data_IF_586046899465
#
_entry.id   IF_586046899465
#
_cell.length_a   1.000
_cell.length_b   1.000
_cell.length_c   1.000
_cell.angle_alpha   90.00
_cell.angle_beta   90.00
_cell.angle_gamma   90.00
#
_symmetry.space_group_name_H-M   'P 1'
#
loop_
_entity.id
_entity.type
_entity.pdbx_description
1 polymer ?
#
# COMPACT_ATOMS: atom_id res chain seq x y z
N UNK A 1 -54.60 15.83 33.85
CA UNK A 1 -55.44 14.94 35.32
C UNK A 1 -56.28 13.86 34.66
N UNK A 2 -55.52 12.70 34.92
CA UNK A 2 -55.92 11.27 34.83
C UNK A 2 -54.79 10.57 35.56
N UNK A 3 -54.95 9.83 36.22
CA UNK A 3 -53.78 8.40 36.96
C UNK A 3 -53.99 6.98 35.97
N UNK A 4 -53.20 6.41 35.17
CA UNK A 4 -53.46 5.44 34.73
C UNK A 4 -52.21 4.24 35.84
N UNK A 5 -53.15 3.12 36.20
CA UNK A 5 -52.98 2.45 37.13
C UNK A 5 -51.44 1.05 37.10
N UNK A 6 -50.67 0.68 38.05
CA UNK A 6 -49.84 0.04 37.56
C UNK A 6 -50.26 -1.42 37.40
N UNK A 7 -49.41 -2.29 36.28
CA UNK A 7 -49.56 -3.18 35.94
C UNK A 7 -48.40 -4.26 37.25
N UNK A 8 -48.77 -5.01 37.66
CA UNK A 8 -48.44 -5.84 38.56
C UNK A 8 -47.88 -7.13 37.97
N UNK A 9 -46.48 -7.55 37.33
CA UNK A 9 -46.16 -8.58 36.81
C UNK A 9 -45.70 -9.90 37.89
N UNK A 10 -46.34 -11.14 37.99
CA UNK A 10 -46.37 -12.13 38.32
C UNK A 10 -44.51 -12.66 38.04
N UNK A 11 -43.46 -13.12 38.76
CA UNK A 11 -42.51 -14.03 38.43
C UNK A 11 -42.79 -15.08 38.31
N UNK A 12 -42.73 -15.89 37.31
CA UNK A 12 -42.64 -17.49 37.30
C UNK A 12 -41.17 -17.73 37.35
N UNK A 13 -40.52 -19.17 38.54
CA UNK A 13 -39.86 -19.53 38.06
C UNK A 13 -39.50 -20.81 37.37
N UNK A 14 -38.60 -20.47 36.46
CA UNK A 14 -38.26 -21.68 35.66
C UNK A 14 -37.10 -22.84 35.86
N UNK A 15 -36.90 -23.86 35.41
CA UNK A 15 -35.64 -24.59 36.42
C UNK A 15 -34.60 -24.12 35.80
N UNK A 16 -33.19 -24.22 36.83
CA UNK A 16 -31.79 -24.30 36.12
C UNK A 16 -31.31 -25.33 35.44
N UNK A 17 -31.13 -24.74 33.90
CA UNK A 17 -30.55 -25.79 33.09
C UNK A 17 -29.06 -26.03 33.60
N UNK A 18 -28.39 -26.97 34.07
CA UNK A 18 -26.71 -27.18 34.13
C UNK A 18 -25.93 -26.24 32.80
N UNK A 19 -25.29 -25.64 33.04
CA UNK A 19 -24.32 -25.51 32.11
C UNK A 19 -23.01 -26.19 32.12
N UNK A 20 -23.08 -27.22 31.09
CA UNK A 20 -21.80 -27.64 30.66
C UNK A 20 -20.65 -27.21 29.83
N UNK A 21 -19.92 -26.60 30.82
CA UNK A 21 -18.97 -25.49 30.35
C UNK A 21 -17.73 -26.53 29.41
N UNK A 22 -18.12 -26.61 28.14
CA UNK A 22 -16.94 -27.05 27.01
C UNK A 22 -16.38 -25.97 26.50
N UNK A 23 -14.97 -26.34 27.18
CA UNK A 23 -13.98 -25.72 26.62
C UNK A 23 -13.56 -25.80 25.35
N UNK A 24 -13.86 -24.83 24.52
CA UNK A 24 -13.44 -24.45 23.07
C UNK A 24 -12.27 -24.31 23.22
N UNK A 25 -10.71 -25.33 23.10
CA UNK A 25 -9.79 -24.86 22.82
C UNK A 25 -9.84 -24.37 21.31
N UNK A 26 -9.70 -22.92 21.19
CA UNK A 26 -9.25 -22.20 20.17
C UNK A 26 -7.93 -22.67 19.57
N UNK A 27 -7.81 -23.90 19.06
CA UNK A 27 -6.88 -23.73 18.09
C UNK A 27 -6.05 -22.76 16.94
N UNK A 28 -5.53 -21.84 17.80
CA UNK A 28 -5.11 -20.50 16.19
C UNK A 28 -4.01 -21.66 15.52
N UNK A 29 -4.52 -21.53 14.92
CA UNK A 29 -3.35 -22.13 13.41
C UNK A 29 -2.36 -21.32 13.20
N UNK A 30 -1.28 -21.79 13.83
CA UNK A 30 0.27 -20.71 13.73
C UNK A 30 0.27 -21.63 12.31
N UNK A 31 0.37 -21.07 11.29
CA UNK A 31 1.20 -21.40 10.01
C UNK A 31 2.74 -21.66 10.51
N UNK A 32 3.21 -22.65 10.51
CA UNK A 32 4.58 -22.22 10.55
C UNK A 32 5.43 -21.42 9.51
N UNK A 33 6.01 -20.21 9.85
CA UNK A 33 6.87 -19.41 8.89
C UNK A 33 7.48 -20.77 7.89
N UNK A 34 7.44 -20.17 7.08
CA UNK A 34 7.94 -21.44 5.44
C UNK A 34 9.23 -21.53 5.96
N UNK A 35 10.34 -22.43 6.10
CA UNK A 35 11.91 -22.33 5.75
C UNK A 35 12.05 -20.79 5.29
N UNK A 36 13.17 -20.32 5.79
CA UNK A 36 13.78 -19.42 5.54
C UNK A 36 14.56 -19.59 4.00
N UNK A 37 14.35 -18.47 3.00
CA UNK A 37 15.22 -18.96 1.84
C UNK A 37 16.13 -18.55 2.47
N UNK A 38 16.90 -19.19 1.19
CA UNK A 38 19.16 -18.81 1.51
C UNK A 38 19.03 -17.21 1.23
N UNK A 39 18.28 -16.86 0.53
CA UNK A 39 18.32 -15.03 -0.02
C UNK A 39 18.00 -14.39 1.89
N UNK A 40 17.12 -14.69 2.46
CA UNK A 40 16.70 -14.35 3.37
C UNK A 40 17.78 -14.16 4.60
N UNK A 41 18.77 -15.01 4.53
CA UNK A 41 20.16 -15.15 5.32
C UNK A 41 21.33 -14.12 4.86
N UNK A 42 21.03 -13.80 3.70
CA UNK A 42 22.36 -12.43 2.68
C UNK A 42 22.44 -11.48 3.59
N UNK A 43 23.83 -10.96 3.31
CA UNK A 43 24.38 -9.85 4.09
C UNK A 43 23.82 -8.83 2.99
N UNK A 44 23.22 -7.73 3.69
CA UNK A 44 22.92 -6.66 2.83
C UNK A 44 23.54 -6.18 1.83
N UNK A 45 24.96 -6.42 1.29
CA UNK A 45 25.64 -5.65 0.52
C UNK A 45 26.05 -7.18 -0.85
N UNK A 46 25.16 -8.39 -0.20
CA UNK A 46 25.64 -9.35 -1.08
C UNK A 46 25.00 -9.05 -2.36
N UNK A 47 25.63 -9.80 -3.74
CA UNK A 47 25.16 -9.48 -4.79
C UNK A 47 23.97 -10.58 -4.87
N UNK A 48 22.53 -9.59 -5.51
CA UNK A 48 21.40 -10.08 -5.60
C UNK A 48 21.38 -11.91 -6.17
N UNK A 49 20.21 -12.84 -5.55
CA UNK A 49 19.92 -14.24 -6.17
C UNK A 49 18.68 -14.02 -7.20
N UNK A 50 18.82 -13.91 -8.12
CA UNK A 50 17.72 -14.79 -9.32
C UNK A 50 16.79 -15.69 -8.83
N UNK A 51 15.79 -15.60 -8.44
CA UNK A 51 14.90 -16.84 -8.08
C UNK A 51 13.39 -16.64 -9.23
N UNK A 52 13.60 -17.70 -9.55
CA UNK A 52 12.37 -17.73 -10.37
C UNK A 52 10.64 -18.37 -9.91
N UNK A 53 9.39 -17.72 -9.99
CA UNK A 53 8.35 -18.77 -9.52
C UNK A 53 7.63 -19.75 -10.34
N UNK A 54 7.10 -20.63 -10.19
CA UNK A 54 6.51 -21.38 -11.28
C UNK A 54 6.50 -21.31 -12.48
N UNK A 55 5.48 -20.00 -12.16
CA UNK A 55 5.09 -19.84 -13.95
C UNK A 55 6.02 -18.72 -14.62
N UNK A 56 7.25 -18.55 -14.61
CA UNK A 56 8.50 -18.36 -15.16
C UNK A 56 9.10 -17.04 -14.65
N UNK A 57 8.37 -16.11 -13.61
CA UNK A 57 8.67 -14.82 -13.34
C UNK A 57 10.16 -14.44 -12.41
N UNK A 58 10.73 -14.34 -13.37
CA UNK A 58 12.23 -13.91 -12.67
C UNK A 58 12.23 -13.03 -12.11
N UNK A 59 13.09 -12.91 -10.42
CA UNK A 59 12.55 -11.93 -9.48
C UNK A 59 13.61 -12.01 -8.66
N UNK A 60 14.41 -10.50 -7.46
CA UNK A 60 15.19 -10.78 -6.51
C UNK A 60 14.33 -10.72 -5.05
N UNK A 61 14.84 -10.36 -4.14
CA UNK A 61 14.28 -10.69 -3.14
C UNK A 61 15.72 -9.87 -2.26
N UNK A 62 15.19 -8.65 -1.23
CA UNK A 62 16.13 -7.77 -0.47
C UNK A 62 16.28 -8.67 0.36
N UNK A 63 17.71 -9.02 1.18
CA UNK A 63 18.13 -9.65 2.70
C UNK A 63 17.13 -8.70 3.64
N UNK A 64 16.80 -9.99 4.67
CA UNK A 64 16.12 -8.93 6.07
C UNK A 64 17.12 -7.94 6.43
N UNK A 65 18.49 -8.38 6.36
CA UNK A 65 19.77 -8.11 6.71
C UNK A 65 19.65 -6.31 6.44
N UNK A 66 19.29 -6.38 5.41
CA UNK A 66 19.19 -4.46 5.01
C UNK A 66 17.89 -4.25 5.68
N UNK A 67 16.85 -4.66 6.58
CA UNK A 67 15.83 -3.77 6.99
C UNK A 67 16.57 -3.62 8.75
N UNK A 68 17.20 -4.30 9.23
CA UNK A 68 17.86 -4.19 10.43
C UNK A 68 18.29 -2.59 11.46
N UNK A 69 17.75 -2.52 12.22
CA UNK A 69 18.25 -1.35 12.80
C UNK A 69 17.87 0.13 12.30
N UNK A 70 16.78 -0.25 11.41
CA UNK A 70 15.96 1.41 10.82
C UNK A 70 15.69 2.25 11.82
N UNK A 71 16.22 3.54 11.81
CA UNK A 71 15.11 4.08 12.79
C UNK A 71 13.61 4.66 12.43
N UNK A 72 12.86 4.54 13.95
CA UNK A 72 11.63 4.55 14.07
C UNK A 72 10.82 3.19 13.65
N UNK A 73 11.79 2.36 12.97
CA UNK A 73 10.83 1.42 12.42
C UNK A 73 11.30 -0.04 12.99
N UNK A 74 10.57 -0.63 14.08
CA UNK A 74 10.34 -1.64 15.10
C UNK A 74 9.65 -3.19 14.22
N UNK A 75 8.84 -2.67 13.15
CA UNK A 75 8.23 -3.58 12.56
C UNK A 75 8.53 -5.01 11.60
N UNK A 76 8.34 -6.06 12.31
CA UNK A 76 8.52 -7.40 11.48
C UNK A 76 7.42 -7.33 10.36
N UNK A 77 7.91 -7.66 9.00
CA UNK A 77 6.74 -8.03 7.84
C UNK A 77 6.01 -9.26 8.23
N UNK A 78 5.02 -9.09 7.40
CA UNK A 78 3.72 -10.32 6.93
C UNK A 78 4.19 -10.24 5.73
N UNK A 79 3.82 -11.06 4.94
CA UNK A 79 3.41 -11.64 3.49
C UNK A 79 2.30 -12.26 2.85
N UNK A 80 1.95 -11.68 2.09
CA UNK A 80 1.27 -12.57 1.64
C UNK A 80 1.55 -12.99 0.17
N UNK A 81 1.17 -14.34 -0.51
CA UNK A 81 1.82 -14.66 -1.72
C UNK A 81 1.30 -14.36 -2.78
N UNK A 82 0.98 -13.51 -3.42
CA UNK A 82 0.29 -13.20 -5.17
C UNK A 82 1.33 -13.35 -5.95
N UNK A 83 1.12 -15.12 -6.96
CA UNK A 83 1.55 -15.09 -8.11
C UNK A 83 3.14 -15.54 -8.15
N UNK A 84 3.51 -16.43 -6.98
CA UNK A 84 4.19 -16.64 -6.49
C UNK A 84 5.56 -16.10 -5.74
N UNK A 85 4.92 -14.41 -5.69
CA UNK A 85 5.29 -13.70 -5.38
C UNK A 85 4.86 -13.26 -4.19
N UNK A 86 5.96 -12.51 -2.66
CA UNK A 86 5.59 -12.35 -1.71
C UNK A 86 5.58 -10.69 -2.03
N UNK A 87 3.83 -10.41 -1.47
CA UNK A 87 3.85 -9.11 -1.09
C UNK A 87 3.60 -8.35 0.44
N UNK A 88 4.77 -7.55 1.06
CA UNK A 88 5.55 -7.34 2.24
C UNK A 88 3.99 -6.60 2.87
N UNK A 89 3.95 -6.69 3.97
CA UNK A 89 3.35 -5.36 4.87
C UNK A 89 3.27 -5.20 6.05
N UNK A 90 2.95 -4.39 6.68
CA UNK A 90 2.98 -4.65 8.39
C UNK A 90 1.68 -4.26 9.03
N UNK A 91 1.69 -5.28 9.80
CA UNK A 91 0.25 -5.58 10.48
C UNK A 91 0.33 -4.67 11.89
N UNK A 92 -0.33 -3.59 12.54
CA UNK A 92 -0.01 -3.33 13.52
C UNK A 92 -1.36 -3.07 14.61
N UNK A 93 -1.05 -3.11 15.44
CA UNK A 93 -2.69 -2.38 16.27
C UNK A 93 -3.87 -4.34 16.48
N UNK A 94 -4.77 -3.97 17.46
CA UNK A 94 -5.98 -5.24 17.08
C UNK A 94 -6.09 -5.67 16.17
N UNK A 95 -6.17 -6.89 16.14
CA UNK A 95 -6.78 -7.80 14.85
C UNK A 95 -7.95 -7.89 14.71
N UNK A 96 -8.84 -7.35 15.63
CA UNK A 96 -10.40 -6.77 15.53
C UNK A 96 -10.96 -5.68 15.60
N UNK A 97 -10.04 -4.54 15.58
CA UNK A 97 -10.38 -3.38 15.28
C UNK A 97 -10.21 -3.01 13.91
N UNK A 98 -11.21 -1.76 13.97
CA UNK A 98 -11.13 -0.81 12.32
C UNK A 98 -10.07 -0.80 11.62
N UNK A 99 -9.59 -1.32 10.31
CA UNK A 99 -8.85 -0.99 9.58
C UNK A 99 -8.28 -0.17 9.31
N UNK A 100 -7.11 0.66 8.77
CA UNK A 100 -6.51 1.88 8.59
C UNK A 100 -5.71 0.99 7.53
N UNK A 101 -6.06 1.24 6.01
CA UNK A 101 -4.78 0.92 5.19
C UNK A 101 -4.11 1.81 4.27
N UNK A 102 -2.92 2.11 4.16
CA UNK A 102 -1.75 2.93 4.26
C UNK A 102 -1.11 2.24 3.04
N UNK A 103 -1.11 3.31 2.03
CA UNK A 103 -0.12 3.03 0.30
C UNK A 103 0.06 3.81 0.32
N UNK A 104 1.61 3.64 0.25
CA UNK A 104 2.71 4.76 -0.34
C UNK A 104 2.73 4.97 -1.72
N UNK A 105 3.36 5.54 -2.28
CA UNK A 105 4.23 5.79 -3.77
C UNK A 105 5.74 5.59 -3.99
N UNK A 106 5.91 5.84 -5.19
CA UNK A 106 7.38 5.73 -5.87
C UNK A 106 8.01 6.97 -5.12
N UNK A 107 9.07 7.02 -4.91
CA UNK A 107 9.79 5.50 -4.72
C UNK A 107 10.08 5.60 -3.42
N UNK A 108 9.53 5.37 -2.34
CA UNK A 108 9.37 5.06 -1.03
C UNK A 108 8.34 3.63 -0.72
N UNK A 109 7.92 3.50 0.22
CA UNK A 109 7.83 2.04 0.96
C UNK A 109 6.71 2.35 2.39
N UNK A 110 6.74 1.11 2.93
CA UNK A 110 6.22 1.08 4.20
C UNK A 110 6.57 2.12 4.93
N UNK A 111 8.04 2.18 5.28
CA UNK A 111 8.89 3.04 6.36
C UNK A 111 8.10 4.44 5.78
N UNK A 112 7.84 4.66 4.97
CA UNK A 112 6.75 6.34 4.68
C UNK A 112 6.05 6.61 5.76
N UNK A 113 5.19 5.81 6.40
CA UNK A 113 4.07 5.59 7.76
C UNK A 113 4.61 4.83 8.76
N UNK A 114 6.33 5.11 9.56
CA UNK A 114 6.89 5.28 10.43
C UNK A 114 6.47 5.61 11.56
N UNK A 115 5.68 7.05 11.50
CA UNK A 115 5.43 8.15 12.46
C UNK A 115 3.78 7.76 12.17
N UNK A 116 3.13 7.94 11.68
CA UNK A 116 1.49 7.17 11.34
C UNK A 116 1.19 5.83 11.65
N UNK A 117 1.88 4.85 11.63
CA UNK A 117 1.94 3.91 12.04
C UNK A 117 1.20 3.69 13.66
N UNK A 118 2.58 3.65 14.87
CA UNK A 118 1.96 4.29 16.21
C UNK A 118 0.78 4.92 16.89
N UNK A 119 0.55 5.94 16.52
CA UNK A 119 -0.01 7.18 16.17
C UNK A 119 -1.77 6.33 15.81
N UNK A 120 -1.63 5.33 15.03
CA UNK A 120 -3.14 4.87 15.08
C UNK A 120 -3.55 3.42 15.34
N UNK A 121 -2.26 3.07 15.77
CA UNK A 121 -2.27 1.89 17.04
C UNK A 121 -2.64 2.04 17.71
N UNK A 122 -2.28 3.16 18.70
CA UNK A 122 -2.31 3.60 19.62
C UNK A 122 -3.34 4.02 20.15
N UNK A 123 -4.31 4.95 18.97
CA UNK A 123 -5.90 5.52 18.95
C UNK A 123 -6.66 3.76 18.61
N UNK A 124 -6.08 2.63 18.71
CA UNK A 124 -6.95 1.78 18.13
C UNK A 124 -7.21 1.14 17.76
N UNK A 125 -6.39 1.50 16.07
CA UNK A 125 -6.92 0.72 14.63
C UNK A 125 -6.27 -0.11 14.51
N UNK A 126 -6.52 -1.35 13.47
CA UNK A 126 -5.44 -2.19 12.98
C UNK A 126 -4.83 -1.62 11.78
N UNK A 127 -3.51 -1.05 11.53
CA UNK A 127 -2.96 -0.61 11.07
C UNK A 127 -2.34 -1.46 9.88
N UNK A 128 -2.82 -1.48 8.52
CA UNK A 128 -1.85 -2.30 7.66
C UNK A 128 -1.02 -1.18 7.23
N UNK A 129 0.26 -1.01 6.45
CA UNK A 129 0.95 -0.52 5.57
C UNK A 129 1.82 -1.38 4.43
N UNK A 130 0.88 -1.62 3.28
CA UNK A 130 1.25 -2.51 2.45
C UNK A 130 3.31 -2.06 1.28
N UNK A 131 3.46 -2.64 0.94
CA UNK A 131 4.99 -2.43 0.36
C UNK A 131 4.52 -2.76 -1.14
N UNK A 132 4.14 -2.16 -2.09
CA UNK A 132 3.88 -2.47 -3.70
C UNK A 132 4.75 -3.34 -3.99
N UNK A 133 4.40 -4.38 -5.20
CA UNK A 133 5.52 -5.07 -6.13
C UNK A 133 6.48 -4.22 -6.22
N UNK A 134 7.77 -4.54 -6.25
CA UNK A 134 9.20 -3.82 -6.46
C UNK A 134 9.52 -3.10 -5.55
N UNK A 135 8.95 -2.66 -4.31
CA UNK A 135 9.27 -1.98 -3.39
C UNK A 135 9.55 -2.36 -1.76
N UNK A 136 9.90 -1.78 -0.78
CA UNK A 136 10.02 -2.52 0.38
C UNK A 136 10.49 -3.92 0.12
N UNK A 137 10.35 -4.53 0.90
CA UNK A 137 10.30 -6.24 1.42
C UNK A 137 9.23 -6.54 0.40
N UNK A 138 8.43 -6.20 -0.51
CA UNK A 138 7.92 -6.76 -1.76
C UNK A 138 8.97 -7.52 -2.14
N UNK A 139 8.95 -8.95 -3.18
CA UNK A 139 9.36 -9.57 -3.70
C UNK A 139 9.64 -8.55 -5.67
N UNK A 140 10.70 -8.16 -5.86
CA UNK A 140 11.10 -7.49 -7.11
C UNK A 140 11.18 -8.39 -8.66
N UNK A 141 10.40 -8.42 -9.36
CA UNK A 141 10.64 -8.76 -10.79
C UNK A 141 11.75 -8.32 -11.28
N UNK A 142 12.22 -9.13 -12.11
CA UNK A 142 13.30 -8.59 -13.08
C UNK A 142 13.32 -7.46 -14.74
N UNK A 143 11.99 -8.54 -14.65
CA UNK A 143 11.61 -7.68 -16.23
C UNK A 143 10.60 -6.25 -15.82
N UNK A 144 10.89 -5.16 -16.32
CA UNK A 144 10.35 -4.29 -15.98
C UNK A 144 8.80 -4.25 -16.82
N UNK A 145 8.69 -5.23 -17.39
CA UNK A 145 7.21 -5.36 -18.07
C UNK A 145 6.75 -6.54 -17.28
N UNK A 146 6.93 -6.54 -16.27
CA UNK A 146 6.29 -6.90 -14.74
C UNK A 146 5.55 -6.29 -14.17
N UNK A 147 5.98 -5.28 -14.54
CA UNK A 147 5.02 -3.78 -13.70
C UNK A 147 4.14 -3.16 -14.60
N UNK A 148 2.76 -2.48 -14.04
CA UNK A 148 1.67 -2.07 -15.04
C UNK A 148 0.53 -1.62 -13.59
N UNK A 149 0.13 -0.52 -14.07
CA UNK A 149 -0.64 -0.03 -12.75
C UNK A 149 -2.00 -1.12 -13.22
N UNK A 150 -2.16 -1.61 -13.93
CA UNK A 150 -3.39 -2.35 -13.76
C UNK A 150 -3.28 -3.43 -13.19
N UNK A 151 -1.56 -4.51 -13.28
CA UNK A 151 -0.96 -5.43 -12.17
C UNK A 151 -1.56 -5.04 -10.91
N UNK A 152 -0.74 -3.76 -10.60
CA UNK A 152 -0.57 -2.86 -9.29
C UNK A 152 -1.78 -3.34 -8.49
N UNK A 153 -3.44 -2.73 -9.54
CA UNK A 153 -4.98 -2.61 -8.84
C UNK A 153 -4.94 -4.00 -8.63
N UNK A 154 -4.60 -4.82 -9.29
CA UNK A 154 -5.32 -6.56 -9.56
C UNK A 154 -4.85 -6.81 -7.77
N UNK A 155 -3.10 -6.58 -7.72
CA UNK A 155 -2.86 -7.72 -6.71
C UNK A 155 -3.29 -6.63 -5.46
N UNK A 156 -3.50 -5.21 -5.29
CA UNK A 156 -3.97 -4.58 -4.52
C UNK A 156 -5.30 -5.31 -4.36
N UNK A 157 -6.19 -5.55 -4.92
CA UNK A 157 -7.78 -6.55 -4.90
C UNK A 157 -7.74 -7.47 -4.20
N UNK A 158 -6.16 -8.51 -4.65
CA UNK A 158 -5.99 -9.50 -4.39
C UNK A 158 -5.49 -9.99 -2.67
N UNK A 159 -4.46 -8.89 -2.29
CA UNK A 159 -4.54 -8.83 -1.17
C UNK A 159 -5.33 -8.26 -0.21
N UNK A 160 -6.46 -7.11 -0.64
CA UNK A 160 -7.62 -7.03 0.19
C UNK A 160 -8.06 -7.80 0.38
N UNK A 161 -8.56 -9.24 -0.81
CA UNK A 161 -9.26 -10.30 -0.51
C UNK A 161 -8.60 -11.55 0.60
N UNK A 162 -7.53 -11.64 0.24
CA UNK A 162 -6.51 -12.75 0.90
C UNK A 162 -6.40 -12.43 2.88
N UNK A 163 -6.16 -11.02 2.77
CA UNK A 163 -6.74 -10.89 3.90
C UNK A 163 -8.17 -10.57 4.74
N UNK A 164 -9.20 -10.68 3.78
CA UNK A 164 -10.65 -10.24 4.07
C UNK A 164 -10.77 -9.06 4.54
N UNK A 165 -10.32 -8.09 4.43
CA UNK A 165 -10.23 -6.56 4.79
C UNK A 165 -11.73 -5.95 4.40
N UNK A 166 -12.16 -5.59 4.98
CA UNK A 166 -13.95 -4.96 4.69
C UNK A 166 -13.67 -3.49 5.90
N UNK A 167 -14.70 -2.53 5.43
CA UNK A 167 -14.85 -1.53 6.26
C UNK A 167 -13.58 -0.57 6.53
N UNK A 168 -12.54 -0.66 5.56
CA UNK A 168 -11.43 -0.09 5.67
C UNK A 168 -11.30 1.12 5.47
N UNK A 169 -10.84 2.50 6.22
CA UNK A 169 -10.46 3.58 5.75
C UNK A 169 -9.19 3.70 5.24
N UNK A 170 -9.35 4.52 4.18
CA UNK A 170 -7.77 4.44 3.09
C UNK A 170 -7.08 5.19 3.42
N UNK A 171 -5.74 5.17 3.33
CA UNK A 171 -4.90 6.44 3.02
C UNK A 171 -3.95 6.17 2.14
N UNK A 172 -3.72 7.33 1.09
CA UNK A 172 -3.45 7.05 -0.11
C UNK A 172 -2.26 8.31 -0.53
N UNK A 173 -1.22 8.00 -1.08
CA UNK A 173 0.36 8.81 -1.56
C UNK A 173 0.64 8.81 -2.41
N UNK A 174 0.71 9.77 -3.37
CA UNK A 174 1.52 9.21 -4.96
C UNK A 174 0.92 8.38 -5.58
N UNK A 175 1.80 7.69 -5.54
CA UNK A 175 1.18 5.90 -6.35
C UNK A 175 0.51 5.25 -5.93
N UNK A 176 0.21 5.22 -4.29
CA UNK A 176 -0.91 4.79 -3.42
C UNK A 176 -2.31 5.57 -4.00
N UNK A 177 -2.24 6.54 -4.00
CA UNK A 177 -3.52 6.99 -4.34
C UNK A 177 -3.92 6.83 -5.93
N UNK A 178 -3.28 6.92 -6.76
CA UNK A 178 -3.57 6.04 -8.23
C UNK A 178 -4.31 4.39 -8.12
N UNK A 179 -3.20 3.75 -7.34
CA UNK A 179 -3.51 2.15 -7.57
C UNK A 179 -5.22 2.37 -6.21
N UNK A 180 -4.48 3.04 -5.01
CA UNK A 180 -5.95 2.69 -4.38
C UNK A 180 -7.47 3.49 -4.34
N UNK A 181 -7.10 4.16 -5.12
CA UNK A 181 -8.47 5.13 -5.51
C UNK A 181 -9.13 3.93 -6.70
N UNK A 182 -8.43 3.87 -7.50
CA UNK A 182 -8.91 2.94 -8.31
C UNK A 182 -9.65 1.64 -7.72
N UNK A 183 -8.68 1.11 -7.08
CA UNK A 183 -9.34 -0.25 -6.64
C UNK A 183 -10.77 0.34 -5.63
N UNK A 184 -10.38 1.01 -5.05
CA UNK A 184 -11.59 1.62 -4.02
C UNK A 184 -12.85 1.80 -5.01
N UNK A 185 -12.91 2.47 -6.33
CA UNK A 185 -14.43 2.68 -7.27
C UNK A 185 -13.97 1.13 -7.88
N UNK A 186 -13.61 0.37 -8.03
CA UNK A 186 -13.93 -0.93 -8.74
C UNK A 186 -14.79 -2.16 -7.21
N UNK A 187 -14.35 -1.89 -6.43
CA UNK A 187 -14.94 -2.58 -4.77
C UNK A 187 -15.27 -2.14 -3.57
N UNK A 188 -15.91 -0.82 -4.09
CA UNK A 188 -16.70 0.32 -3.24
C UNK A 188 -17.39 -0.06 -1.92
N UNK A 189 -17.86 -1.26 -1.64
CA UNK A 189 -18.21 -1.96 -0.58
C UNK A 189 -17.35 -2.21 0.53
N UNK A 190 -16.02 -2.30 0.26
CA UNK A 190 -15.02 -2.54 1.17
C UNK A 190 -14.15 -1.05 1.63
N UNK A 191 -14.74 -0.40 1.67
CA UNK A 191 -14.00 0.55 2.01
C UNK A 191 -15.13 2.04 2.33
N UNK A 192 -14.93 2.58 3.68
CA UNK A 192 -15.74 2.76 4.72
C UNK A 192 -15.36 4.83 4.16
N UNK A 193 -14.19 4.80 4.37
CA UNK A 193 -13.41 5.88 4.23
C UNK A 193 -12.51 6.05 3.03
N UNK A 194 -11.89 7.45 2.66
CA UNK A 194 -10.86 7.53 2.04
C UNK A 194 -10.01 8.78 2.46
N UNK A 195 -8.79 8.45 2.33
CA UNK A 195 -7.78 10.26 3.04
C UNK A 195 -6.72 9.87 2.03
N UNK A 196 -6.72 11.25 1.07
CA UNK A 196 -5.82 10.91 0.18
C UNK A 196 -4.65 12.68 0.66
N UNK A 197 -3.26 11.90 0.87
CA UNK A 197 -2.40 12.95 0.97
C UNK A 197 -1.45 13.20 -0.20
N UNK A 198 -0.99 14.28 -0.80
CA UNK A 198 -0.40 14.37 -1.84
C UNK A 198 -0.50 13.47 -2.76
N UNK A 199 -2.01 13.25 -3.54
CA UNK A 199 -2.38 12.22 -4.26
C UNK A 199 -2.62 12.62 -5.65
N UNK A 200 -2.74 12.00 -6.43
CA UNK A 200 -3.48 12.15 -7.84
C UNK A 200 -4.35 11.30 -8.32
N UNK A 201 -4.84 11.82 -8.93
CA UNK A 201 -6.29 11.16 -9.27
C UNK A 201 -6.00 10.69 -10.95
N UNK A 202 -6.12 9.67 -11.68
CA UNK A 202 -6.06 9.00 -12.68
C UNK A 202 -6.89 9.68 -13.64
N UNK A 203 -6.05 10.61 -14.85
CA UNK A 203 -7.32 11.06 -16.00
C UNK A 203 -7.58 12.48 -15.27
N UNK A 204 -7.61 12.92 -14.24
CA UNK A 204 -7.51 15.13 -13.95
C UNK A 204 -6.49 15.14 -14.01
N UNK A 205 -6.22 16.67 -14.56
CA UNK A 205 -5.61 18.25 -13.99
C UNK A 205 -6.04 18.40 -12.69
N UNK A 206 -5.11 18.17 -11.99
CA UNK A 206 -5.69 19.00 -10.52
C UNK A 206 -6.16 20.09 -10.96
N UNK A 207 -7.61 20.53 -10.66
CA UNK A 207 -8.33 21.87 -10.11
C UNK A 207 -9.29 22.26 -11.96
N UNK A 208 -9.23 21.42 -12.61
CA UNK A 208 -9.77 21.19 -14.20
C UNK A 208 -11.46 20.51 -13.96
N UNK A 209 -12.30 21.22 -13.52
CA UNK A 209 -13.51 20.43 -13.59
C UNK A 209 -13.92 19.73 -14.45
N UNK A 210 -14.62 18.55 -14.68
CA UNK A 210 -15.42 17.82 -15.25
C UNK A 210 -14.51 17.28 -16.77
N UNK A 211 -13.97 16.37 -16.48
CA UNK A 211 -13.47 15.58 -17.82
C UNK A 211 -14.42 14.37 -17.86
N UNK A 212 -15.08 14.69 -19.11
CA UNK A 212 -15.84 13.79 -19.59
C UNK A 212 -15.87 12.44 -19.10
N UNK A 213 -16.70 11.28 -18.77
CA UNK A 213 -16.86 10.30 -18.69
C UNK A 213 -15.63 9.13 -19.83
N UNK A 214 -14.83 8.55 -19.64
CA UNK A 214 -13.87 7.89 -20.12
C UNK A 214 -14.49 6.50 -20.55
N UNK A 215 -15.34 6.84 -21.50
CA UNK A 215 -16.54 5.59 -21.74
C UNK A 215 -15.66 4.03 -22.09
N UNK A 216 -14.42 4.06 -21.96
CA UNK A 216 -13.49 3.03 -21.70
C UNK A 216 -12.58 3.30 -20.53
N UNK A 217 -12.12 2.73 -18.93
CA UNK A 217 -11.08 2.46 -18.42
C UNK A 217 -9.74 2.47 -18.82
N UNK A 218 -9.96 1.20 -19.65
CA UNK A 218 -9.05 0.56 -19.88
C UNK A 218 -8.01 1.52 -21.02
N UNK A 219 -8.13 2.50 -21.58
CA UNK A 219 -8.01 3.30 -22.65
C UNK A 219 -7.33 4.43 -22.00
N UNK A 220 -7.49 4.74 -21.26
CA UNK A 220 -6.47 5.42 -20.10
C UNK A 220 -5.03 4.54 -19.47
N UNK A 221 -5.35 3.66 -19.62
CA UNK A 221 -4.21 2.60 -18.88
C UNK A 221 -2.85 2.38 -20.42
N UNK A 222 -3.16 1.95 -21.57
CA UNK A 222 -2.23 2.03 -22.33
C UNK A 222 -1.20 3.52 -23.19
N UNK A 223 -2.26 4.64 -22.61
CA UNK A 223 -1.55 6.28 -22.98
C UNK A 223 -0.46 6.51 -22.68
N UNK A 224 -0.53 6.26 -20.61
CA UNK A 224 0.25 6.64 -19.69
C UNK A 224 1.35 5.98 -19.35
N UNK A 225 1.18 4.85 -19.56
CA UNK A 225 2.77 3.59 -18.90
C UNK A 225 2.76 2.96 -19.74
N UNK A 226 2.41 2.68 -21.31
CA UNK A 226 3.47 2.41 -21.81
C UNK A 226 5.04 2.83 -22.07
N UNK A 227 5.60 3.47 -21.40
CA UNK A 227 6.99 4.17 -21.55
C UNK A 227 7.15 4.84 -22.58
N UNK A 228 6.26 5.20 -24.00
CA UNK A 228 5.72 6.19 -24.91
C UNK A 228 6.22 7.01 -24.40
N UNK A 229 7.46 7.64 -24.81
CA UNK A 229 7.55 9.06 -24.27
C UNK A 229 6.23 10.27 -24.98
N UNK A 230 5.61 10.45 -24.13
CA UNK A 230 4.75 11.72 -24.53
C UNK A 230 5.21 12.91 -24.64
N UNK A 231 5.35 13.60 -25.31
CA UNK A 231 6.30 14.75 -26.04
C UNK A 231 5.44 16.02 -24.91
N UNK A 232 6.22 16.79 -24.22
CA UNK A 232 5.39 17.18 -22.75
C UNK A 232 4.51 18.57 -23.78
N UNK A 233 4.23 18.36 -24.92
CA UNK A 233 3.91 19.18 -26.21
C UNK A 233 2.13 18.42 -26.65
N UNK A 234 2.00 16.99 -25.85
CA UNK A 234 0.98 16.16 -26.09
C UNK A 234 -0.07 16.24 -24.93
N UNK A 235 0.46 16.40 -24.07
CA UNK A 235 -0.57 16.71 -22.70
C UNK A 235 -2.05 17.43 -23.32
N UNK A 236 -3.39 16.85 -23.45
CA UNK A 236 -3.75 18.18 -24.26
C UNK A 236 -3.94 18.93 -22.69
N UNK A 237 -3.89 20.01 -23.06
CA UNK A 237 -4.08 21.52 -22.39
C UNK A 237 -5.94 21.18 -22.37
N UNK A 238 -6.60 21.21 -21.42
CA UNK A 238 -8.20 21.66 -21.42
C UNK A 238 -8.25 22.76 -21.80
N UNK A 239 -9.18 23.92 -22.70
CA UNK A 239 -8.60 25.33 -22.88
C UNK A 239 -9.42 25.91 -21.52
N UNK A 240 -8.65 26.85 -20.85
CA UNK A 240 -9.60 27.30 -19.53
C UNK A 240 -8.92 27.01 -18.33
N UNK A 241 -8.08 25.84 -18.30
CA UNK A 241 -6.69 25.69 -16.92
C UNK A 241 -5.95 26.20 -17.15
N UNK A 242 -5.60 27.22 -16.67
CA UNK A 242 -4.11 27.46 -15.87
C UNK A 242 -3.55 26.96 -15.26
N UNK A 243 -2.37 26.23 -15.37
CA UNK A 243 -1.90 25.45 -14.59
C UNK A 243 -1.32 26.02 -13.05
N UNK A 244 -2.23 25.84 -11.88
CA UNK A 244 -2.16 25.71 -10.74
C UNK A 244 -0.90 25.67 -10.22
N UNK A 245 0.34 24.85 -10.88
CA UNK A 245 1.60 25.10 -10.87
C UNK A 245 2.30 25.86 -11.48
N UNK A 246 3.23 26.55 -11.15
CA UNK A 246 4.15 26.98 -11.61
C UNK A 246 5.32 26.31 -11.64
N UNK A 247 5.24 25.00 -12.24
CA UNK A 247 5.83 23.89 -12.44
C UNK A 247 5.98 23.80 -13.64
N UNK A 248 7.43 24.40 -14.04
CA UNK A 248 8.23 23.32 -15.82
C UNK A 248 6.90 22.36 -15.61
N UNK A 249 6.11 22.08 -16.85
CA UNK A 249 5.78 20.58 -17.37
C UNK A 249 7.38 20.00 -17.17
N UNK A 250 8.36 20.46 -17.77
CA UNK A 250 9.26 19.54 -18.02
C UNK A 250 9.82 18.61 -16.77
N UNK A 251 9.15 19.32 -15.29
CA UNK A 251 10.14 18.70 -14.15
C UNK A 251 9.52 17.80 -13.78
N UNK A 252 8.03 17.13 -14.63
CA UNK A 252 7.38 15.69 -14.08
C UNK A 252 7.72 14.87 -15.51
N UNK A 253 7.94 15.35 -16.81
CA UNK A 253 8.84 14.39 -17.70
C UNK A 253 10.18 14.22 -17.12
N UNK A 254 11.18 15.31 -16.80
CA UNK A 254 12.51 15.02 -16.45
C UNK A 254 12.25 13.70 -15.10
N UNK A 255 11.54 13.73 -14.38
CA UNK A 255 11.26 13.33 -13.23
C UNK A 255 10.74 11.41 -13.85
N UNK A 256 9.65 11.32 -14.72
CA UNK A 256 9.64 9.94 -15.90
C UNK A 256 11.00 9.73 -16.40
N UNK A 257 11.64 10.22 -16.84
CA UNK A 257 12.65 10.28 -17.73
C UNK A 257 13.72 9.84 -16.58
N UNK A 258 14.36 10.51 -15.67
CA UNK A 258 15.01 9.52 -14.37
C UNK A 258 14.75 8.64 -14.06
N UNK A 259 13.47 8.66 -13.70
CA UNK A 259 12.98 7.13 -12.71
C UNK A 259 13.17 6.16 -13.81
N UNK A 260 13.02 6.21 -14.92
CA UNK A 260 12.94 5.04 -15.98
C UNK A 260 14.38 4.86 -16.62
N UNK A 261 15.53 5.65 -16.58
CA UNK A 261 16.76 5.46 -16.91
C UNK A 261 17.84 5.78 -16.50
N UNK A 262 17.86 6.10 -14.83
CA UNK A 262 18.65 6.07 -14.29
C UNK A 262 19.46 4.45 -13.82
N UNK A 263 20.75 4.98 -14.15
CA UNK A 263 21.64 3.81 -13.83
C UNK A 263 21.94 3.45 -12.33
N UNK A 264 21.62 4.26 -11.51
CA UNK A 264 21.69 4.69 -10.23
C UNK A 264 20.58 5.07 -9.81
N UNK A 265 19.76 4.50 -8.71
CA UNK A 265 18.19 5.42 -8.13
C UNK A 265 18.24 5.15 -7.42
N UNK A 266 18.48 6.47 -6.28
CA UNK A 266 18.79 6.57 -5.00
C UNK A 266 17.22 6.66 -4.60
N UNK A 267 16.81 6.09 -3.50
CA UNK A 267 15.02 6.66 -3.50
C UNK A 267 15.18 7.80 -2.42
N UNK A 268 16.12 8.10 -1.61
CA UNK A 268 16.39 8.68 -0.25
C UNK A 268 16.87 10.18 -1.13
N UNK A 269 17.30 10.18 -2.29
CA UNK A 269 17.64 11.47 -3.09
C UNK A 269 16.41 12.39 -3.38
N UNK A 270 15.33 11.20 -3.98
CA UNK A 270 13.97 11.81 -4.15
C UNK A 270 13.13 11.98 -3.41
N UNK A 271 13.30 11.34 -2.32
CA UNK A 271 12.35 12.04 -1.18
C UNK A 271 12.89 12.73 -0.56
N UNK A 272 14.01 13.46 -0.31
CA UNK A 272 14.78 14.35 0.49
C UNK A 272 13.83 15.61 -0.70
N UNK A 273 14.49 14.87 -2.21
CA UNK A 273 14.02 16.63 -2.74
C UNK A 273 12.86 17.34 -2.92
N UNK A 274 11.69 16.51 -2.21
CA UNK A 274 10.23 16.56 -2.49
C UNK A 274 10.05 16.95 -0.81
N UNK A 275 11.00 16.85 0.52
CA UNK A 275 10.95 17.01 1.69
C UNK A 275 11.15 18.92 1.77
N UNK A 276 10.60 19.27 2.99
CA UNK A 276 10.80 20.73 3.44
C UNK A 276 11.68 20.74 4.56
N UNK A 277 12.67 19.67 4.68
CA UNK A 277 13.69 19.47 5.50
C UNK A 277 14.55 18.71 4.93
N UNK A 278 16.18 18.66 5.45
CA UNK A 278 17.28 17.24 5.38
C UNK A 278 16.47 16.30 5.96
N UNK A 279 17.14 15.30 5.44
CA UNK A 279 16.62 13.92 5.96
C UNK A 279 18.14 13.68 6.66
N UNK A 280 17.37 13.33 7.99
CA UNK A 280 18.80 12.71 8.68
C UNK A 280 19.38 11.50 8.05
N UNK A 281 20.89 11.40 8.07
CA UNK A 281 21.38 9.98 7.55
C UNK A 281 21.08 8.84 7.37
N UNK A 282 20.26 8.42 8.77
CA UNK A 282 19.91 7.05 8.75
C UNK A 282 18.50 7.14 8.69
N UNK A 283 17.63 8.13 8.19
CA UNK A 283 16.79 8.13 7.20
C UNK A 283 16.52 7.86 6.26
N UNK A 284 17.69 8.45 5.19
CA UNK A 284 18.48 8.04 4.13
C UNK A 284 18.76 6.81 4.14
N UNK A 285 19.16 6.77 4.93
CA UNK A 285 19.79 5.11 4.38
C UNK A 285 18.34 3.62 4.43
N UNK A 286 17.35 4.43 5.37
CA UNK A 286 16.44 3.37 5.41
C UNK A 286 15.48 3.64 4.74
N UNK A 287 15.27 4.65 3.49
CA UNK A 287 14.82 4.43 1.99
C UNK A 287 15.51 3.83 1.23
N UNK A 288 16.51 3.89 1.20
CA UNK A 288 17.46 3.28 0.40
C UNK A 288 17.86 1.80 0.88
N UNK A 289 17.27 1.31 1.83
CA UNK A 289 17.74 -0.37 2.34
C UNK A 289 16.92 -1.02 1.60
N UNK A 290 15.57 -1.17 0.85
CA UNK A 290 15.18 -1.67 -0.12
C UNK A 290 16.34 -2.22 -1.45
N UNK A 291 16.80 -1.53 -1.79
CA UNK A 291 18.05 -1.10 -3.26
C UNK A 291 18.82 -1.52 -2.67
N UNK A 292 19.98 -2.03 -2.00
CA UNK A 292 21.51 -2.29 -1.52
C UNK A 292 21.90 -2.36 -2.57
#
# INVERSE_FOLDING_TARGET
MTLHPAFARRATLAPAAALATGAALLLTAFSPAGPASAQDELACDAEPIVMTTADGIDFVRTPDACFTELPDWPYEPDYVEIDGLRQAYVDEGPADAEVVLLLHGQPSWSYLYRKMIPVLADAGYRVIAMDHLGMGRSDKPVDIESYSYLGHNERLQTFVEELELTDINLFVQDWGSLIGLRTAGLVPDRYATIAVGDGARPGLPAGCGRVPPVEDPDVLTDLQFTGAQIPPQQVPFYDGCEPILDTDPAYFGDWMAYAMTAESFMPSVVVEAMTWFDLPPAEEAAYDAPFP
#
